data_IF_368460257982
#
_entry.id   IF_368460257982
#
_cell.length_a   1.000
_cell.length_b   1.000
_cell.length_c   1.000
_cell.angle_alpha   90.00
_cell.angle_beta   90.00
_cell.angle_gamma   90.00
#
_symmetry.space_group_name_H-M   'P 1'
#
loop_
_entity.id
_entity.type
_entity.pdbx_description
1 polymer ?
#
# COMPACT_ATOMS: atom_id res chain seq x y z
N UNK A 1 8.01 1.75 19.57
CA UNK A 1 6.21 1.52 19.13
C UNK A 1 6.22 1.45 17.63
N UNK A 2 6.56 2.38 16.81
CA UNK A 2 6.92 2.49 15.14
C UNK A 2 6.54 0.80 14.68
N UNK A 3 7.08 -0.30 15.21
CA UNK A 3 7.35 -1.65 14.60
C UNK A 3 6.13 -2.64 15.54
N UNK A 4 5.83 -2.18 16.56
CA UNK A 4 4.62 -2.87 17.32
C UNK A 4 3.48 -3.02 15.93
N UNK A 5 3.38 -3.64 14.76
CA UNK A 5 2.36 -3.87 14.00
C UNK A 5 1.23 -5.27 14.57
N UNK A 6 0.30 -4.73 14.28
CA UNK A 6 -0.64 -6.26 13.62
C UNK A 6 -0.37 -7.04 12.77
N UNK A 7 -0.14 -8.35 13.00
CA UNK A 7 0.53 -9.31 11.76
C UNK A 7 0.22 -9.36 10.44
N UNK A 8 0.00 -8.73 9.77
CA UNK A 8 -0.73 -8.15 8.72
C UNK A 8 0.33 -8.02 7.86
N UNK A 9 1.79 -7.64 8.23
CA UNK A 9 2.68 -6.96 7.31
C UNK A 9 2.98 -8.14 6.59
N UNK A 10 3.42 -9.37 6.93
CA UNK A 10 4.22 -10.68 6.26
C UNK A 10 2.98 -11.61 6.20
N UNK A 11 1.94 -11.96 7.12
CA UNK A 11 1.05 -13.09 7.33
C UNK A 11 -0.19 -12.53 6.63
N UNK A 12 -0.62 -13.31 5.60
CA UNK A 12 -1.96 -13.21 4.40
C UNK A 12 -2.77 -14.47 5.32
N UNK A 13 -4.34 -13.58 5.11
CA UNK A 13 -5.08 -14.57 5.77
C UNK A 13 -5.75 -15.71 4.35
N UNK A 14 -6.03 -17.09 4.80
CA UNK A 14 -6.51 -17.94 3.92
C UNK A 14 -7.15 -17.23 2.70
N UNK A 15 -8.12 -16.13 2.95
CA UNK A 15 -9.09 -15.45 1.95
C UNK A 15 -8.37 -14.08 1.50
N UNK A 16 -7.16 -14.04 1.80
CA UNK A 16 -6.86 -12.69 0.82
C UNK A 16 -6.12 -13.49 -0.48
N UNK A 17 -6.21 -13.21 -1.33
CA UNK A 17 -6.02 -13.08 -2.96
C UNK A 17 -4.91 -13.31 -2.94
N UNK A 18 -3.89 -12.93 -2.65
CA UNK A 18 -2.12 -12.91 -2.74
C UNK A 18 -1.77 -14.02 -1.85
N UNK A 19 -2.68 -14.80 -1.17
CA UNK A 19 -2.26 -15.48 -0.04
C UNK A 19 -1.66 -16.51 -0.17
N UNK A 20 -1.65 -17.68 -1.43
CA UNK A 20 -0.77 -18.14 -2.46
C UNK A 20 0.14 -18.05 -3.06
N UNK A 21 -0.07 -17.00 -3.43
CA UNK A 21 1.26 -16.18 -4.52
C UNK A 21 2.62 -16.03 -4.08
N UNK A 22 3.42 -16.40 -4.38
CA UNK A 22 5.06 -16.26 -3.24
C UNK A 22 5.54 -15.16 -3.89
N UNK A 23 5.38 -14.59 -5.04
CA UNK A 23 5.77 -13.95 -5.44
C UNK A 23 4.96 -12.46 -4.42
N UNK A 24 4.30 -12.24 -4.65
CA UNK A 24 2.76 -11.02 -3.77
C UNK A 24 3.67 -11.19 -2.33
N UNK A 25 3.45 -12.27 -1.66
CA UNK A 25 4.40 -12.53 -0.29
C UNK A 25 5.88 -12.26 -0.43
N UNK A 26 6.40 -12.53 -1.09
CA UNK A 26 7.90 -12.02 -1.10
C UNK A 26 8.05 -9.96 -1.45
N UNK A 27 6.97 -9.73 -1.81
CA UNK A 27 6.95 -8.76 -2.27
C UNK A 27 6.47 -8.06 -0.96
N UNK A 28 5.59 -8.06 -0.19
CA UNK A 28 5.04 -7.92 1.14
C UNK A 28 6.53 -7.79 2.04
N UNK A 29 6.65 -9.14 2.35
CA UNK A 29 8.18 -9.10 3.16
C UNK A 29 9.13 -7.99 2.98
N UNK A 30 9.12 -7.47 1.46
CA UNK A 30 10.14 -6.25 1.39
C UNK A 30 9.82 -4.85 1.49
N UNK A 31 8.51 -5.22 1.63
CA UNK A 31 7.91 -3.46 2.06
C UNK A 31 7.77 -3.35 3.59
N UNK A 32 7.70 -4.48 4.30
CA UNK A 32 7.80 -5.04 5.83
C UNK A 32 9.41 -4.71 6.27
N UNK A 33 9.98 -5.07 5.36
CA UNK A 33 11.59 -4.74 6.08
C UNK A 33 11.82 -3.06 5.62
N UNK A 34 11.70 -2.79 4.80
CA UNK A 34 11.63 -1.00 4.82
C UNK A 34 11.32 -0.29 6.14
N UNK A 35 10.12 -0.64 6.34
CA UNK A 35 9.68 0.26 7.07
C UNK A 35 10.03 -0.03 8.71
N UNK A 36 10.61 -1.29 8.79
CA UNK A 36 11.32 -2.14 9.83
C UNK A 36 13.02 -1.52 10.30
N UNK A 37 13.11 -1.42 9.19
CA UNK A 37 14.59 -1.10 9.55
C UNK A 37 14.95 1.24 9.31
N UNK A 38 13.50 1.16 8.64
CA UNK A 38 13.42 3.16 9.02
C UNK A 38 13.66 3.48 10.48
N UNK A 39 14.34 4.55 10.73
CA UNK A 39 14.48 5.29 11.80
C UNK A 39 14.01 7.16 11.66
N UNK A 40 13.64 7.33 12.58
CA UNK A 40 13.32 8.79 12.85
C UNK A 40 14.42 9.95 12.06
N UNK A 41 13.97 10.83 11.24
CA UNK A 41 15.32 11.85 10.66
C UNK A 41 16.16 10.97 9.29
N UNK A 42 16.13 9.71 9.05
CA UNK A 42 16.27 9.29 7.91
C UNK A 42 15.04 9.55 6.89
N UNK A 43 15.71 10.06 5.56
CA UNK A 43 14.58 9.93 4.27
C UNK A 43 13.90 8.98 4.15
N UNK A 44 12.36 8.63 4.15
CA UNK A 44 11.64 7.51 3.27
C UNK A 44 12.52 6.47 2.63
N UNK A 45 12.84 5.40 2.42
CA UNK A 45 13.74 5.02 0.89
C UNK A 45 12.25 5.08 -0.08
N UNK A 46 12.81 5.54 -1.37
CA UNK A 46 12.41 5.42 -2.57
C UNK A 46 11.88 4.27 -2.96
N UNK A 47 10.69 3.38 -3.45
CA UNK A 47 10.56 2.28 -3.62
C UNK A 47 10.16 2.03 -5.62
N UNK A 48 10.87 1.66 -6.74
CA UNK A 48 10.37 1.20 -8.17
C UNK A 48 9.11 0.02 -7.80
N UNK A 49 7.86 1.06 -7.63
CA UNK A 49 6.89 -0.35 -8.22
C UNK A 49 7.09 -0.86 -9.81
N UNK A 50 6.71 -2.43 -9.91
CA UNK A 50 6.36 -2.75 -11.09
C UNK A 50 5.32 -2.21 -11.59
N UNK A 51 5.95 -2.34 -13.23
CA UNK A 51 4.10 -2.12 -14.04
C UNK A 51 2.63 -3.06 -13.62
N UNK A 52 3.04 -3.84 -12.99
CA UNK A 52 1.31 -4.31 -12.68
C UNK A 52 1.13 -3.49 -11.18
N UNK A 53 1.76 -3.47 -10.52
CA UNK A 53 1.83 -2.79 -9.02
C UNK A 53 1.03 -0.90 -9.52
N UNK A 54 1.51 -0.52 -10.59
CA UNK A 54 1.25 0.92 -11.19
C UNK A 54 -0.08 0.56 -11.93
N UNK A 55 -0.46 -0.46 -12.20
CA UNK A 55 -1.67 -0.48 -13.22
C UNK A 55 -2.96 -0.84 -12.27
N UNK A 56 -2.50 -1.51 -11.36
CA UNK A 56 -3.04 -2.11 -10.14
C UNK A 56 -3.83 -0.77 -9.64
N UNK A 57 -2.63 0.56 -8.96
CA UNK A 57 -3.26 1.53 -8.58
C UNK A 57 -3.89 2.40 -9.81
N UNK A 58 -3.84 2.29 -10.78
CA UNK A 58 -4.49 3.71 -11.91
C UNK A 58 -5.74 2.97 -11.97
N UNK A 59 -5.70 1.69 -11.74
CA UNK A 59 -7.52 1.22 -12.12
C UNK A 59 -8.29 1.49 -11.06
N UNK A 60 -7.48 1.65 -9.30
CA UNK A 60 -8.41 1.97 -8.58
C UNK A 60 -8.55 3.30 -8.47
N UNK A 61 -7.36 4.47 -8.35
CA UNK A 61 -7.12 5.56 -8.47
C UNK A 61 -8.33 6.04 -9.76
N UNK A 62 -8.48 5.52 -10.98
CA UNK A 62 -9.15 6.36 -11.76
C UNK A 62 -10.69 6.02 -11.24
N UNK A 63 -11.02 4.55 -10.64
CA UNK A 63 -12.73 4.40 -10.98
C UNK A 63 -13.26 4.74 -9.29
N UNK A 64 -12.09 5.24 -7.98
CA UNK A 64 -12.75 5.93 -7.46
C UNK A 64 -12.87 7.68 -7.02
N UNK A 65 -11.70 8.23 -8.18
CA UNK A 65 -11.72 9.80 -8.89
C UNK A 65 -13.13 10.02 -9.55
N UNK A 66 -13.68 9.56 -10.35
CA UNK A 66 -15.11 9.44 -10.41
C UNK A 66 -16.12 10.13 -9.72
N UNK A 67 -15.83 9.21 -8.52
CA UNK A 67 -17.29 9.31 -7.25
C UNK A 67 -16.57 10.35 -6.46
N UNK A 68 -15.59 11.01 -6.41
CA UNK A 68 -15.19 12.34 -5.38
C UNK A 68 -15.98 13.42 -5.44
N UNK A 69 -16.70 13.57 -6.30
CA UNK A 69 -17.14 15.30 -6.33
C UNK A 69 -17.94 14.86 -5.69
N UNK A 70 -19.07 13.70 -5.77
CA UNK A 70 -20.69 13.21 -5.30
C UNK A 70 -19.86 13.10 -4.05
N UNK A 71 -19.40 12.23 -3.58
CA UNK A 71 -19.11 10.63 -2.83
C UNK A 71 -18.44 11.70 -1.64
N UNK A 72 -17.59 12.62 -1.77
CA UNK A 72 -15.93 12.78 -1.03
C UNK A 72 -16.82 14.27 -0.22
N UNK A 73 -15.94 14.51 1.43
CA UNK A 73 -16.12 15.42 1.80
C UNK A 73 -15.67 16.73 1.04
N UNK A 74 -16.27 18.19 1.40
CA UNK A 74 -15.72 19.13 0.42
C UNK A 74 -13.90 19.30 0.87
N UNK A 75 -13.70 19.30 2.03
CA UNK A 75 -11.89 19.10 2.72
C UNK A 75 -11.02 18.25 1.18
N UNK A 76 -11.38 17.13 1.47
CA UNK A 76 -11.32 15.99 0.14
C UNK A 76 -11.40 17.04 -1.21
N UNK A 77 -12.12 16.80 -1.65
CA UNK A 77 -12.32 17.64 -2.18
C UNK A 77 -11.70 19.25 -2.95
N UNK A 78 -11.13 19.91 -1.86
CA UNK A 78 -10.47 20.91 -2.18
C UNK A 78 -8.84 20.90 -2.09
N UNK A 79 -8.27 19.93 -1.58
CA UNK A 79 -6.86 19.68 -1.19
C UNK A 79 -6.50 18.20 -2.48
N UNK A 80 -7.52 17.27 -2.98
CA UNK A 80 -7.23 16.67 -3.87
C UNK A 80 -7.29 16.90 -4.92
#
# INVERSE_FOLDING_TARGET
FANRILSYGSELDCDHPGFRDVLYRKRRKEFADIANQYRHGQPIPYVTYSEQEISTWGTVFNELTKLYSTNACKEFNNIF
#
